data_IF_290849540583
#
_entry.id   IF_290849540583
#
_cell.length_a   1.000
_cell.length_b   1.000
_cell.length_c   1.000
_cell.angle_alpha   90.00
_cell.angle_beta   90.00
_cell.angle_gamma   90.00
#
_symmetry.space_group_name_H-M   'P 1'
#
loop_
_entity.id
_entity.type
_entity.pdbx_description
1 polymer ?
#
# COMPACT_ATOMS: atom_id res chain seq x y z
N UNK A 1 9.92 2.65 -19.84
CA UNK A 1 8.78 3.63 -18.83
C UNK A 1 8.75 2.66 -18.11
N UNK A 2 9.54 2.51 -17.07
CA UNK A 2 8.98 1.90 -15.57
C UNK A 2 8.20 2.44 -14.67
N UNK A 3 6.47 2.22 -14.57
CA UNK A 3 5.93 3.22 -13.73
C UNK A 3 5.99 2.60 -12.28
N UNK A 4 7.43 2.40 -11.70
CA UNK A 4 7.84 2.17 -10.07
C UNK A 4 6.82 2.51 -9.29
N UNK A 5 5.72 1.92 -8.88
CA UNK A 5 4.77 1.99 -7.61
C UNK A 5 5.42 1.72 -6.32
N UNK A 6 5.56 1.81 -5.37
CA UNK A 6 6.60 1.70 -4.15
C UNK A 6 5.27 1.27 -3.04
N UNK A 7 5.01 -0.06 -2.84
CA UNK A 7 4.26 -0.55 -1.52
C UNK A 7 4.67 0.25 -0.39
N UNK A 8 3.57 0.35 0.63
CA UNK A 8 3.73 1.39 1.77
C UNK A 8 4.04 0.63 3.07
N UNK A 9 3.59 -0.93 2.91
CA UNK A 9 3.96 -2.03 3.45
C UNK A 9 5.56 -2.13 3.28
N UNK A 10 5.50 -2.83 2.66
CA UNK A 10 7.19 -3.83 2.79
C UNK A 10 8.28 -2.65 2.04
N UNK A 11 7.72 -1.50 1.68
CA UNK A 11 8.57 -0.35 0.29
C UNK A 11 9.37 -1.06 -0.42
N UNK A 12 9.03 -2.42 -1.22
CA UNK A 12 9.00 -2.73 -2.12
C UNK A 12 8.80 -2.54 -3.41
N UNK A 13 9.03 -2.44 -4.79
CA UNK A 13 9.21 -1.75 -5.95
C UNK A 13 8.06 -2.94 -6.72
N UNK A 14 6.43 -2.39 -6.91
CA UNK A 14 6.26 -3.17 -7.39
C UNK A 14 6.84 -2.65 -8.80
N UNK A 15 7.15 -3.75 -9.68
CA UNK A 15 7.60 -3.86 -11.17
C UNK A 15 6.92 -4.87 -11.56
N UNK A 16 5.65 -4.64 -12.45
CA UNK A 16 4.55 -4.96 -13.37
C UNK A 16 3.72 -6.64 -12.29
N UNK A 17 3.60 -5.71 -11.28
CA UNK A 17 2.84 -6.96 -10.00
C UNK A 17 1.16 -7.12 -10.22
N UNK A 18 0.82 -7.57 -11.31
CA UNK A 18 -0.49 -8.00 -11.43
C UNK A 18 -1.24 -7.92 -10.13
N UNK A 19 -2.06 -7.04 -9.53
CA UNK A 19 -2.61 -7.44 -8.09
C UNK A 19 -2.56 -6.24 -7.46
N UNK A 20 -2.01 -5.14 -7.68
CA UNK A 20 -1.71 -4.04 -6.65
C UNK A 20 -3.01 -3.39 -6.51
N UNK A 21 -3.28 -3.62 -4.99
CA UNK A 21 -4.43 -2.44 -4.91
C UNK A 21 -3.78 -1.42 -4.27
N UNK A 22 -4.86 0.15 -5.23
CA UNK A 22 -4.26 1.39 -4.45
C UNK A 22 -5.92 1.99 -4.23
N UNK A 23 -5.92 2.09 -2.69
CA UNK A 23 -7.03 2.93 -2.21
C UNK A 23 -6.60 3.84 -1.37
N UNK A 24 -7.63 5.09 -0.86
CA UNK A 24 -7.51 5.89 -0.15
C UNK A 24 -7.26 5.71 1.54
N UNK A 25 -6.49 6.30 2.38
CA UNK A 25 -6.84 5.66 3.39
C UNK A 25 -7.96 6.20 4.24
N UNK A 26 -8.86 4.95 4.79
CA UNK A 26 -10.08 5.33 5.20
C UNK A 26 -10.16 6.29 6.45
N UNK A 27 -9.28 6.56 7.10
CA UNK A 27 -9.29 7.52 8.51
C UNK A 27 -9.58 8.84 7.88
N UNK A 28 -8.46 9.05 7.29
CA UNK A 28 -8.30 10.67 6.60
C UNK A 28 -8.45 11.03 5.31
N UNK A 29 -8.45 9.99 4.28
CA UNK A 29 -8.76 9.89 2.74
C UNK A 29 -8.28 10.83 2.20
N UNK A 30 -7.01 11.01 2.70
CA UNK A 30 -5.79 12.26 2.45
C UNK A 30 -4.66 11.73 1.73
N UNK A 31 -4.59 10.11 2.25
CA UNK A 31 -3.14 9.45 1.81
C UNK A 31 -3.50 9.01 0.54
N UNK A 32 -2.92 8.10 -0.58
CA UNK A 32 -3.14 7.01 -1.10
C UNK A 32 -2.34 5.84 -1.16
N UNK A 33 -2.73 4.80 -0.38
CA UNK A 33 -2.05 3.57 0.25
C UNK A 33 -2.09 2.73 -1.13
N UNK A 34 -0.94 2.17 -1.83
CA UNK A 34 -0.19 1.22 -2.17
C UNK A 34 -0.34 -0.05 -2.02
N UNK A 35 -0.68 -1.12 -1.88
CA UNK A 35 -0.24 -2.49 -1.14
C UNK A 35 -0.04 -3.65 -2.41
N UNK A 36 1.45 -3.44 -2.32
CA UNK A 36 1.16 -5.31 -3.32
C UNK A 36 0.32 -6.82 -3.33
N UNK A 37 0.24 -7.21 -4.02
CA UNK A 37 -0.38 -8.77 -3.53
C UNK A 37 0.13 -9.56 -2.49
N UNK A 38 1.55 -9.32 -2.21
CA UNK A 38 1.95 -9.94 -1.50
C UNK A 38 1.59 -9.70 -0.52
N UNK A 39 2.00 -8.11 0.41
CA UNK A 39 1.57 -7.63 1.50
C UNK A 39 -0.07 -7.81 1.96
N UNK A 40 -0.70 -7.81 0.81
CA UNK A 40 -2.41 -8.52 1.15
C UNK A 40 -2.37 -9.74 1.69
N UNK A 41 -1.55 -10.40 0.83
CA UNK A 41 -1.64 -12.42 1.31
C UNK A 41 -1.24 -12.71 2.74
N UNK A 42 -0.17 -11.87 2.93
CA UNK A 42 0.38 -11.48 4.17
C UNK A 42 0.03 -10.99 5.28
N UNK A 43 -1.13 -10.38 5.45
CA UNK A 43 -1.83 -9.13 5.96
C UNK A 43 -1.13 -8.21 6.94
N UNK A 44 0.18 -8.00 6.40
CA UNK A 44 1.09 -6.97 6.46
C UNK A 44 0.45 -5.76 6.42
N UNK A 45 0.46 -5.35 8.43
CA UNK A 45 0.28 -3.76 8.59
C UNK A 45 0.61 -2.79 7.85
N UNK A 46 -0.09 -1.49 7.36
CA UNK A 46 0.16 -0.68 6.43
C UNK A 46 -0.05 0.47 7.23
N UNK A 47 0.87 1.34 7.33
CA UNK A 47 1.08 2.51 8.28
C UNK A 47 0.53 4.03 7.13
N UNK A 48 -0.45 4.81 7.24
CA UNK A 48 -0.70 5.99 6.76
C UNK A 48 -0.01 7.38 6.88
N UNK A 49 0.76 7.87 6.50
CA UNK A 49 2.04 8.71 6.71
C UNK A 49 1.01 10.23 7.29
N UNK A 50 0.26 10.51 7.00
CA UNK A 50 -0.71 11.61 6.97
C UNK A 50 -1.34 11.55 8.62
N UNK A 51 -2.10 10.58 8.67
CA UNK A 51 -2.87 10.20 10.10
C UNK A 51 -2.40 9.24 11.38
N UNK A 52 -1.29 8.10 10.62
CA UNK A 52 -0.66 7.36 11.35
C UNK A 52 -1.45 6.44 11.71
N UNK A 53 -2.30 6.12 10.74
CA UNK A 53 -3.04 4.64 11.30
C UNK A 53 -2.90 3.71 10.54
N UNK A 54 -2.75 2.57 11.34
CA UNK A 54 -2.66 1.44 11.19
C UNK A 54 -3.90 0.23 11.25
N UNK A 55 -3.72 -0.11 9.49
CA UNK A 55 -4.58 -1.06 9.32
C UNK A 55 -4.31 -2.57 9.14
N UNK A 56 -4.90 -3.38 10.30
CA UNK A 56 -4.77 -5.00 10.39
C UNK A 56 -5.96 -5.62 8.70
N UNK A 57 -5.64 -6.30 7.99
CA UNK A 57 -6.19 -6.61 6.53
C UNK A 57 -6.04 -5.79 5.80
#
# INVERSE_FOLDING_TARGET
>A
MENKLTCSSCKKRITNESGTAVFKCPKCGKSEIVRCRSCRENVVKYRCPECGFEGPN
#
